data_IF_268781913048
#
_entry.id   IF_268781913048
#
_cell.length_a   1.000
_cell.length_b   1.000
_cell.length_c   1.000
_cell.angle_alpha   90.00
_cell.angle_beta   90.00
_cell.angle_gamma   90.00
#
_symmetry.space_group_name_H-M   'P 1'
#
loop_
_entity.id
_entity.type
_entity.pdbx_description
1 polymer ?
#
# COMPACT_ATOMS: atom_id res chain seq x y z
N UNK A 1 -2.79 -81.94 12.78
CA UNK A 1 -1.73 -80.80 11.81
C UNK A 1 -3.39 -80.29 11.08
N UNK A 2 -3.31 -78.93 11.78
CA UNK A 2 -3.93 -77.52 11.84
C UNK A 2 -3.30 -76.68 10.01
N UNK A 3 -5.11 -77.05 8.91
CA UNK A 3 -4.30 -76.10 8.25
C UNK A 3 -4.79 -74.38 8.16
N UNK A 4 -4.26 -73.67 8.47
CA UNK A 4 -4.42 -72.66 8.47
C UNK A 4 -5.15 -72.18 7.19
N UNK A 5 -5.92 -71.01 7.15
CA UNK A 5 -6.68 -70.79 6.54
C UNK A 5 -6.07 -69.43 6.05
N UNK A 6 -5.67 -69.55 4.41
CA UNK A 6 -5.27 -67.87 4.25
C UNK A 6 -6.41 -66.88 3.63
N UNK A 7 -6.24 -65.69 4.32
CA UNK A 7 -7.54 -64.47 4.62
C UNK A 7 -7.20 -64.74 3.05
N UNK A 8 -8.82 -64.20 2.43
CA UNK A 8 -9.13 -63.91 1.26
C UNK A 8 -8.77 -62.72 0.96
N UNK A 9 -7.45 -62.46 0.13
CA UNK A 9 -7.42 -60.90 -0.43
C UNK A 9 -8.52 -60.33 -1.05
N UNK A 10 -9.39 -59.29 -0.50
CA UNK A 10 -10.24 -59.07 -1.33
C UNK A 10 -9.29 -57.69 -2.55
N UNK A 11 -9.61 -58.24 -3.41
CA UNK A 11 -9.24 -57.07 -4.99
C UNK A 11 -10.12 -56.17 -4.66
N UNK A 12 -9.59 -54.71 -5.12
CA UNK A 12 -10.60 -53.37 -5.01
C UNK A 12 -11.37 -53.58 -6.43
N UNK A 13 -12.47 -52.76 -5.99
CA UNK A 13 -13.67 -52.72 -7.37
C UNK A 13 -13.45 -51.82 -7.94
N UNK A 14 -13.46 -51.92 -9.36
CA UNK A 14 -13.30 -51.56 -9.93
C UNK A 14 -14.25 -49.68 -9.92
N UNK A 15 -15.44 -49.94 -9.11
CA UNK A 15 -15.89 -48.61 -8.90
C UNK A 15 -15.62 -47.91 -8.07
N UNK A 16 -14.85 -48.74 -6.88
CA UNK A 16 -14.09 -48.01 -5.88
C UNK A 16 -12.97 -47.82 -5.94
N UNK A 17 -11.83 -47.81 -6.98
CA UNK A 17 -10.83 -47.07 -7.30
C UNK A 17 -11.23 -45.20 -8.43
N UNK A 18 -12.71 -45.76 -9.04
CA UNK A 18 -12.98 -44.59 -9.77
C UNK A 18 -13.69 -43.40 -8.89
N UNK A 19 -14.34 -44.08 -7.80
CA UNK A 19 -14.77 -43.29 -7.02
C UNK A 19 -13.65 -42.72 -6.19
N UNK A 20 -12.69 -43.45 -5.53
CA UNK A 20 -11.70 -42.67 -5.02
C UNK A 20 -10.39 -41.62 -6.07
N UNK A 21 -10.34 -42.27 -6.87
CA UNK A 21 -9.79 -41.05 -8.21
C UNK A 21 -10.73 -39.79 -8.02
N UNK A 22 -12.40 -40.12 -8.53
CA UNK A 22 -12.70 -38.78 -8.45
C UNK A 22 -12.94 -38.12 -7.38
N UNK A 23 -12.98 -38.26 -5.94
CA UNK A 23 -12.62 -37.81 -4.51
C UNK A 23 -11.16 -36.94 -4.78
N UNK A 24 -10.17 -37.81 -5.11
CA UNK A 24 -9.07 -36.87 -4.65
C UNK A 24 -8.87 -35.80 -5.66
N UNK A 25 -9.27 -36.26 -7.16
CA UNK A 25 -9.08 -34.98 -8.31
C UNK A 25 -9.90 -33.77 -7.54
N UNK A 26 -11.21 -34.13 -6.94
CA UNK A 26 -12.06 -32.74 -6.45
C UNK A 26 -11.06 -32.56 -5.32
N UNK A 27 -10.36 -32.95 -4.35
CA UNK A 27 -9.93 -32.19 -3.18
C UNK A 27 -8.49 -31.61 -3.88
N UNK A 28 -8.19 -32.16 -4.85
CA UNK A 28 -6.73 -31.40 -5.31
C UNK A 28 -7.13 -30.24 -6.08
N UNK A 29 -8.19 -29.95 -6.62
CA UNK A 29 -8.96 -28.68 -7.23
C UNK A 29 -9.49 -27.85 -6.27
N UNK A 30 -9.84 -28.51 -5.22
CA UNK A 30 -10.47 -27.43 -4.37
C UNK A 30 -8.90 -26.83 -3.64
N UNK A 31 -7.98 -27.54 -3.47
CA UNK A 31 -6.89 -26.98 -2.32
C UNK A 31 -5.82 -25.86 -3.66
N UNK A 32 -5.71 -26.42 -5.17
CA UNK A 32 -5.09 -25.42 -6.12
C UNK A 32 -5.95 -24.20 -5.94
N UNK A 33 -7.11 -24.32 -5.79
CA UNK A 33 -8.05 -22.78 -6.12
C UNK A 33 -8.06 -21.86 -4.45
N UNK A 34 -7.82 -22.68 -3.49
CA UNK A 34 -6.90 -21.93 -1.84
C UNK A 34 -5.86 -21.40 -2.65
N UNK A 35 -4.57 -22.11 -2.76
CA UNK A 35 -3.76 -21.25 -2.87
C UNK A 35 -3.35 -20.26 -3.70
N UNK A 36 -3.96 -20.50 -5.20
CA UNK A 36 -4.18 -19.14 -6.03
C UNK A 36 -5.09 -18.12 -5.17
N UNK A 37 -5.97 -18.15 -4.38
CA UNK A 37 -6.34 -17.58 -3.66
C UNK A 37 -5.80 -16.35 -2.21
N UNK A 38 -4.70 -17.84 -1.82
CA UNK A 38 -3.66 -17.54 -0.89
C UNK A 38 -2.70 -15.94 -1.30
N UNK A 39 -2.17 -16.63 -2.74
CA UNK A 39 -1.34 -15.94 -3.13
C UNK A 39 -1.85 -14.15 -3.74
N UNK A 40 -2.68 -14.26 -4.11
CA UNK A 40 -3.60 -12.89 -4.72
C UNK A 40 -3.34 -12.10 -3.64
N UNK A 41 -3.86 -12.40 -2.29
CA UNK A 41 -4.52 -11.41 -1.16
C UNK A 41 -3.00 -11.41 -0.49
N UNK A 42 -2.02 -12.21 -0.24
CA UNK A 42 -0.69 -11.85 -0.28
C UNK A 42 0.27 -10.51 -1.31
N UNK A 43 0.07 -11.25 -2.38
CA UNK A 43 0.48 -9.47 -3.70
C UNK A 43 -0.69 -8.25 -2.82
N UNK A 44 -1.61 -8.56 -2.49
CA UNK A 44 -2.57 -7.15 -2.57
C UNK A 44 -1.85 -6.57 -1.09
N UNK A 45 -1.83 -7.46 0.00
CA UNK A 45 -1.19 -7.14 1.45
C UNK A 45 -0.04 -6.65 1.19
N UNK A 46 1.07 -7.06 0.21
CA UNK A 46 2.37 -6.53 -0.15
C UNK A 46 2.27 -5.01 -0.70
N UNK A 47 1.01 -4.94 -1.51
CA UNK A 47 1.42 -3.18 -2.18
C UNK A 47 0.88 -2.62 -1.40
N UNK A 48 -0.19 -2.64 -0.20
CA UNK A 48 -0.55 -1.51 0.59
C UNK A 48 0.39 -1.42 1.61
N UNK A 49 0.83 -2.54 2.27
CA UNK A 49 2.22 -1.98 3.08
C UNK A 49 3.54 -1.25 2.47
N UNK A 50 3.92 -1.27 1.08
CA UNK A 50 4.38 -0.25 0.79
C UNK A 50 3.87 0.65 0.07
N UNK A 51 2.64 0.85 0.20
CA UNK A 51 2.05 2.20 -0.12
C UNK A 51 2.04 3.12 1.42
N UNK A 52 1.84 2.40 2.19
CA UNK A 52 1.72 2.74 3.61
C UNK A 52 3.49 3.20 4.00
N UNK A 53 4.26 2.62 3.60
CA UNK A 53 5.86 2.77 4.09
C UNK A 53 6.40 3.82 3.10
N UNK A 54 5.84 3.94 2.01
CA UNK A 54 5.70 5.15 1.22
C UNK A 54 5.56 6.77 1.39
N UNK A 55 4.16 6.63 1.86
CA UNK A 55 3.61 7.53 3.01
C UNK A 55 4.02 8.12 3.71
N UNK A 56 4.21 6.96 4.51
CA UNK A 56 4.78 7.30 5.96
C UNK A 56 6.30 7.75 5.41
N UNK A 57 7.27 7.53 5.08
CA UNK A 57 8.58 8.25 4.75
C UNK A 57 8.76 9.33 4.45
N UNK A 58 7.53 10.01 3.34
CA UNK A 58 7.30 11.42 3.01
C UNK A 58 6.84 12.02 4.48
N UNK A 59 5.58 11.74 4.98
CA UNK A 59 4.91 12.73 6.01
C UNK A 59 6.27 12.67 7.16
N UNK A 60 7.10 11.63 7.78
CA UNK A 60 8.19 11.76 8.17
C UNK A 60 8.80 13.05 8.06
N UNK A 61 9.42 13.27 6.83
CA UNK A 61 10.50 13.90 6.31
C UNK A 61 9.87 15.51 6.19
N UNK A 62 8.51 15.76 5.77
CA UNK A 62 7.76 16.52 5.50
C UNK A 62 7.96 17.09 7.15
N UNK A 63 7.40 16.97 8.22
CA UNK A 63 6.84 16.52 9.43
C UNK A 63 8.72 17.09 9.94
N UNK A 64 9.63 16.67 10.10
CA UNK A 64 11.09 17.42 9.80
C UNK A 64 11.28 18.54 9.81
N UNK A 65 10.77 18.93 8.43
CA UNK A 65 11.10 20.14 8.14
C UNK A 65 10.87 21.66 8.99
N UNK A 66 11.20 22.65 9.02
CA UNK A 66 11.21 24.04 10.13
C UNK A 66 9.90 24.41 9.80
N UNK A 67 9.06 24.78 10.81
CA UNK A 67 7.82 24.94 10.86
C UNK A 67 7.54 25.74 12.49
N UNK A 68 8.12 26.93 12.77
CA UNK A 68 8.65 27.44 14.29
C UNK A 68 8.52 29.06 13.69
N UNK A 69 8.90 29.50 14.96
CA UNK A 69 9.16 31.21 15.11
C UNK A 69 10.32 31.52 15.23
N UNK A 70 10.83 32.52 15.16
CA UNK A 70 12.46 32.77 15.64
C UNK A 70 12.82 33.93 17.23
N UNK A 71 13.50 33.69 17.63
CA UNK A 71 13.37 34.48 18.99
C UNK A 71 12.85 35.85 19.07
N UNK A 72 12.72 36.46 17.52
CA UNK A 72 12.15 37.70 17.51
C UNK A 72 10.98 37.52 17.46
N UNK A 73 9.91 36.31 17.54
CA UNK A 73 8.75 35.92 17.27
C UNK A 73 8.46 36.01 15.87
N UNK A 74 9.19 35.89 14.94
CA UNK A 74 8.94 35.54 13.49
C UNK A 74 8.60 34.48 13.05
N UNK A 75 7.96 34.35 11.61
CA UNK A 75 7.51 33.06 10.99
C UNK A 75 8.62 32.07 10.50
N UNK A 76 9.52 30.96 10.84
CA UNK A 76 10.56 30.23 10.25
C UNK A 76 9.26 29.54 9.15
N UNK A 77 9.39 29.33 7.96
CA UNK A 77 8.92 27.83 7.07
C UNK A 77 9.87 27.90 6.78
N UNK A 78 9.93 26.45 6.29
CA UNK A 78 10.92 25.93 5.28
C UNK A 78 10.01 25.82 4.16
N UNK A 79 10.56 26.13 2.72
CA UNK A 79 9.92 26.23 1.59
C UNK A 79 9.04 25.47 1.00
N UNK A 80 9.45 23.75 1.44
CA UNK A 80 8.87 22.80 0.78
C UNK A 80 7.47 22.38 1.34
N UNK A 81 7.28 23.91 2.67
CA UNK A 81 6.00 23.14 3.72
C UNK A 81 4.78 24.93 3.20
N UNK A 82 5.25 25.62 1.73
CA UNK A 82 4.33 26.27 1.09
C UNK A 82 2.97 25.61 1.10
N UNK A 83 2.13 26.67 0.85
CA UNK A 83 0.61 26.48 0.54
C UNK A 83 0.96 25.67 -1.15
N UNK A 84 0.29 24.17 -1.20
CA UNK A 84 0.53 23.13 -2.34
C UNK A 84 -0.76 24.09 -3.16
N UNK A 85 -0.22 23.99 -4.60
CA UNK A 85 -1.51 24.16 -5.47
C UNK A 85 -3.06 23.58 -5.27
N UNK A 86 -3.84 23.83 -5.87
CA UNK A 86 -5.28 22.77 -5.86
C UNK A 86 -5.13 22.37 -6.58
N UNK A 87 -5.44 21.05 -6.31
CA UNK A 87 -5.25 19.93 -6.66
C UNK A 87 -4.00 18.87 -7.12
N UNK A 88 -2.93 19.74 -6.22
CA UNK A 88 -1.86 19.00 -6.25
C UNK A 88 -1.61 17.02 -5.58
N UNK A 89 -3.05 17.05 -4.91
CA UNK A 89 -3.27 15.37 -4.75
C UNK A 89 -4.03 14.59 -5.83
N UNK A 90 -4.69 15.32 -6.73
CA UNK A 90 -5.49 14.62 -7.46
C UNK A 90 -5.15 14.27 -9.14
N UNK A 91 -3.59 15.47 -9.50
CA UNK A 91 -2.65 15.57 -10.96
C UNK A 91 -1.03 15.07 -10.19
N UNK A 92 -0.59 14.88 -11.08
CA UNK A 92 0.73 14.68 -10.93
C UNK A 92 1.19 16.07 -11.00
N UNK A 93 1.54 16.55 -10.11
CA UNK A 93 2.19 17.86 -10.20
C UNK A 93 3.78 18.25 -9.88
N UNK A 94 4.32 18.81 -10.29
CA UNK A 94 5.58 19.03 -10.24
C UNK A 94 5.81 19.17 -8.62
N UNK A 95 7.47 19.13 -8.19
CA UNK A 95 7.39 19.87 -6.72
C UNK A 95 6.29 18.63 -5.75
N UNK A 96 5.37 18.42 -6.40
CA UNK A 96 4.21 17.54 -5.39
C UNK A 96 4.19 16.20 -5.49
N UNK A 97 4.88 15.31 -6.26
CA UNK A 97 4.49 13.87 -6.72
C UNK A 97 6.11 13.52 -6.44
N UNK A 98 6.03 11.97 -6.23
CA UNK A 98 7.52 11.35 -6.55
C UNK A 98 7.20 9.91 -6.49
N UNK A 99 8.00 9.47 -7.36
CA UNK A 99 7.72 7.89 -7.88
C UNK A 99 8.61 7.04 -6.99
N UNK A 100 8.17 5.87 -6.66
CA UNK A 100 8.50 5.09 -5.59
C UNK A 100 9.06 4.01 -6.06
N UNK A 101 10.61 3.42 -5.90
CA UNK A 101 10.74 2.17 -6.01
C UNK A 101 10.86 0.91 -5.26
N UNK A 102 11.51 0.07 -5.54
CA UNK A 102 11.18 -1.51 -4.51
C UNK A 102 12.20 -1.24 -3.53
N UNK A 103 13.31 -0.47 -3.30
CA UNK A 103 13.94 -0.39 -1.93
C UNK A 103 13.49 0.82 -1.96
N UNK A 104 12.06 1.44 -1.82
CA UNK A 104 12.23 3.00 -1.40
C UNK A 104 12.46 4.22 -1.47
N UNK A 105 13.23 4.09 -2.73
CA UNK A 105 14.94 5.37 -3.13
C UNK A 105 13.14 5.72 -4.63
N UNK A 106 13.85 7.39 -4.78
CA UNK A 106 13.14 7.46 -5.88
C UNK A 106 13.54 7.87 -6.86
N UNK A 107 12.70 7.03 -8.30
CA UNK A 107 12.64 6.49 -9.27
C UNK A 107 12.41 7.78 -10.28
N UNK A 108 12.73 7.26 -11.67
CA UNK A 108 11.59 7.55 -12.82
C UNK A 108 10.53 6.54 -12.73
N UNK A 109 9.66 7.63 -13.40
CA UNK A 109 7.82 6.72 -13.37
C UNK A 109 7.68 5.28 -13.94
N UNK A 110 8.59 4.96 -15.02
CA UNK A 110 8.41 3.62 -15.28
C UNK A 110 8.58 2.50 -14.28
N UNK A 111 9.92 2.89 -13.41
CA UNK A 111 10.21 1.93 -12.28
C UNK A 111 9.36 2.07 -11.45
N UNK A 112 8.40 3.07 -11.11
CA UNK A 112 7.66 3.18 -9.82
C UNK A 112 7.09 1.95 -9.05
N UNK A 113 6.92 1.90 -8.45
CA UNK A 113 5.89 0.79 -7.37
C UNK A 113 4.91 1.49 -6.66
N UNK A 114 5.30 2.55 -6.19
CA UNK A 114 4.20 3.58 -5.46
C UNK A 114 4.71 5.06 -6.10
N UNK A 115 3.34 5.56 -6.51
CA UNK A 115 3.31 7.36 -6.90
C UNK A 115 2.87 7.91 -5.34
N UNK A 116 3.84 8.72 -4.83
CA UNK A 116 3.01 9.71 -3.63
C UNK A 116 3.36 10.72 -4.01
N UNK A 117 1.86 11.68 -3.61
CA UNK A 117 1.59 13.01 -3.58
C UNK A 117 1.27 13.70 -2.59
N UNK A 118 1.75 14.69 -2.23
CA UNK A 118 1.43 15.28 -0.85
C UNK A 118 0.66 16.92 -1.43
N UNK A 119 -0.18 17.40 -0.39
CA UNK A 119 -0.70 18.80 -0.10
C UNK A 119 -0.37 19.23 1.05
N UNK A 120 0.11 20.03 1.25
CA UNK A 120 -0.04 21.36 2.70
C UNK A 120 -0.90 22.26 2.44
N UNK A 121 -1.67 22.30 3.24
CA UNK A 121 -3.16 23.35 3.06
C UNK A 121 -3.01 24.21 4.91
N UNK A 122 -3.34 25.23 4.57
CA UNK A 122 -3.38 25.84 5.60
C UNK A 122 -5.07 25.97 6.57
N UNK A 123 -4.99 25.23 7.51
CA UNK A 123 -6.52 25.16 8.28
C UNK A 123 -6.99 26.73 8.41
N UNK A 124 -6.37 27.59 8.72
CA UNK A 124 -7.62 28.56 8.32
C UNK A 124 -5.99 29.56 7.50
N UNK A 125 -7.30 30.47 6.71
CA UNK A 125 -6.49 30.77 5.66
C UNK A 125 -6.39 32.07 5.85
N UNK A 126 -6.74 33.09 7.51
CA UNK A 126 -7.05 34.37 8.11
C UNK A 126 -5.41 34.32 8.82
N UNK A 127 -5.19 33.07 9.45
CA UNK A 127 -4.11 32.92 10.57
C UNK A 127 -3.35 31.22 10.74
N UNK A 128 -2.32 31.22 9.60
CA UNK A 128 -1.62 30.06 9.14
C UNK A 128 -0.42 29.58 10.42
N UNK A 129 -0.78 29.61 11.22
CA UNK A 129 -0.50 29.05 12.76
C UNK A 129 -0.52 27.87 12.50
N UNK A 130 -1.38 26.87 11.78
CA UNK A 130 -2.05 25.67 11.84
C UNK A 130 -1.67 25.39 10.19
N UNK A 131 -1.01 24.17 10.08
CA UNK A 131 -1.16 23.18 8.26
C UNK A 131 -1.21 21.92 8.45
N UNK A 132 -2.33 21.02 7.48
CA UNK A 132 -2.61 20.34 7.52
C UNK A 132 -1.29 19.60 6.06
N UNK A 133 -0.62 18.42 6.64
CA UNK A 133 -0.24 17.80 5.54
C UNK A 133 -0.79 16.45 5.79
N UNK A 134 -1.27 16.14 3.79
CA UNK A 134 -1.85 14.79 3.94
C UNK A 134 -0.58 14.62 2.63
N UNK A 135 -0.09 13.05 2.60
CA UNK A 135 0.38 12.82 1.19
C UNK A 135 -0.78 11.03 1.29
N UNK A 136 -0.76 11.05 0.19
CA UNK A 136 -1.38 9.55 -0.43
C UNK A 136 -0.61 9.33 -1.46
N UNK A 137 -0.78 7.81 -1.36
CA UNK A 137 0.23 6.60 -2.57
C UNK A 137 -0.64 6.26 -3.04
N UNK A 138 -0.60 5.75 -4.31
CA UNK A 138 -1.31 5.27 -5.32
C UNK A 138 -0.26 4.56 -6.00
N UNK A 139 -1.24 3.30 -6.47
CA UNK A 139 -0.26 2.33 -7.52
C UNK A 139 -0.08 2.42 -8.95
N UNK A 140 1.11 2.55 -9.60
CA UNK A 140 1.17 2.78 -10.72
C UNK A 140 0.39 2.28 -11.96
N UNK A 141 -0.32 2.42 -13.29
CA UNK A 141 -0.13 4.10 -13.45
C UNK A 141 -1.13 5.22 -12.89
N UNK A 142 -0.52 6.01 -11.99
CA UNK A 142 -1.27 7.11 -11.67
C UNK A 142 -1.35 8.37 -12.21
N UNK A 143 -1.12 8.54 -13.50
CA UNK A 143 -1.09 9.64 -14.08
C UNK A 143 -1.92 10.71 -13.99
N UNK A 144 -3.52 10.36 -13.83
CA UNK A 144 -4.46 10.84 -13.69
C UNK A 144 -5.08 10.37 -12.43
N UNK A 145 -4.61 9.38 -11.50
CA UNK A 145 -6.01 8.81 -10.91
C UNK A 145 -6.34 9.87 -9.53
N UNK A 146 -7.33 10.61 -9.40
CA UNK A 146 -7.97 11.48 -8.30
C UNK A 146 -7.77 11.21 -7.24
N UNK A 147 -7.66 11.71 -5.84
CA UNK A 147 -7.63 11.23 -4.72
C UNK A 147 -8.28 10.44 -4.37
N UNK A 148 -9.40 9.79 -5.01
CA UNK A 148 -10.21 9.23 -4.39
C UNK A 148 -9.98 7.51 -4.68
N UNK A 149 -9.01 7.72 -5.71
CA UNK A 149 -8.35 6.31 -6.46
C UNK A 149 -6.90 6.16 -5.97
N UNK A 150 -6.57 7.01 -4.32
CA UNK A 150 -5.45 6.39 -3.89
C UNK A 150 -5.88 5.02 -3.06
N UNK A 151 -4.73 4.04 -2.73
CA UNK A 151 -4.66 3.16 -2.26
C UNK A 151 -4.55 3.46 -0.64
N UNK A 152 -4.21 4.59 -0.51
CA UNK A 152 -4.01 5.15 1.00
C UNK A 152 -3.72 6.67 1.44
N UNK A 153 -4.55 6.93 1.94
CA UNK A 153 -3.80 8.58 2.38
C UNK A 153 -3.71 8.89 3.84
N UNK A 154 -2.56 9.62 3.99
CA UNK A 154 -2.63 9.74 5.50
C UNK A 154 -1.97 11.15 5.66
N UNK A 155 -2.94 11.61 7.06
CA UNK A 155 -2.78 13.32 6.92
C UNK A 155 -1.99 14.08 8.56
N UNK A 156 -1.44 15.07 8.67
CA UNK A 156 -1.21 14.97 10.01
C UNK A 156 -1.85 16.85 10.23
N UNK A 157 -1.80 16.83 11.30
CA UNK A 157 -1.83 18.76 11.53
C UNK A 157 -0.68 19.31 12.25
N UNK A 158 0.40 20.58 12.33
CA UNK A 158 1.06 20.90 12.36
C UNK A 158 0.88 22.57 12.97
N UNK A 159 1.24 22.75 14.12
CA UNK A 159 0.97 24.11 14.69
C UNK A 159 2.40 24.16 15.03
N UNK A 160 2.25 25.97 14.80
CA UNK A 160 3.76 26.33 15.10
C UNK A 160 4.12 26.70 16.38
N UNK A 161 5.62 26.07 16.58
CA UNK A 161 5.50 26.28 18.25
C UNK A 161 6.71 27.61 18.15
N UNK A 162 6.80 28.22 19.38
CA UNK A 162 7.83 29.09 19.77
C UNK A 162 8.83 28.91 20.12
#
# INVERSE_FOLDING_TARGET
>A
MAIGARPRERGFSLLETLVAAGVLVTILASLAQLIGWSVSQSREAGSRVRAMSAAQDKLEKLRALAWTVDLDGNPVSDPALATSPSGALDVNTSGHVEFVGAAGQVVLGPDALVVRRWAVEPIDSTAPEAIAITVCAFRPPASNAARAGADLCLSTVRVRQP
#
